data_IF_265663739492
#
_entry.id   IF_265663739492
#
_cell.length_a   1.000
_cell.length_b   1.000
_cell.length_c   1.000
_cell.angle_alpha   90.00
_cell.angle_beta   90.00
_cell.angle_gamma   90.00
#
_symmetry.space_group_name_H-M   'P 1'
#
loop_
_entity.id
_entity.type
_entity.pdbx_description
1 polymer ?
#
# COMPACT_ATOMS: atom_id res chain seq x y z
N UNK A 1 19.78 -0.40 1.25
CA UNK A 1 20.06 -1.60 0.42
C UNK A 1 20.84 -2.45 1.15
N UNK A 2 21.82 -2.10 2.38
CA UNK A 2 22.70 -3.09 2.41
C UNK A 2 22.39 -4.33 3.48
N UNK A 3 21.21 -4.62 3.58
CA UNK A 3 20.94 -5.82 4.76
C UNK A 3 19.98 -6.58 4.25
N UNK A 4 19.76 -7.05 3.02
CA UNK A 4 18.66 -7.71 2.41
C UNK A 4 18.94 -8.97 1.69
N UNK A 5 19.04 -9.95 1.75
CA UNK A 5 19.08 -11.56 1.24
C UNK A 5 18.48 -11.53 0.21
N UNK A 6 19.05 -11.81 -0.93
CA UNK A 6 18.09 -12.46 -2.11
C UNK A 6 17.53 -13.86 -2.16
N UNK A 7 16.47 -14.25 -1.57
CA UNK A 7 16.09 -15.60 -1.45
C UNK A 7 15.90 -16.76 -2.80
N UNK A 8 15.34 -15.58 -3.77
CA UNK A 8 15.08 -16.28 -4.95
C UNK A 8 14.27 -15.38 -5.84
N UNK A 9 13.85 -16.12 -7.36
CA UNK A 9 12.77 -15.42 -8.42
C UNK A 9 12.10 -16.29 -8.26
N UNK A 10 10.64 -15.84 -7.96
CA UNK A 10 9.52 -16.78 -8.42
C UNK A 10 8.53 -15.71 -9.21
N UNK A 11 7.67 -16.59 -10.10
CA UNK A 11 7.04 -15.72 -11.02
C UNK A 11 7.49 -14.56 -11.70
N UNK A 12 8.93 -14.28 -12.10
CA UNK A 12 9.70 -12.87 -12.49
C UNK A 12 9.70 -11.83 -11.12
N UNK A 13 9.65 -12.19 -10.47
CA UNK A 13 9.67 -11.15 -8.97
C UNK A 13 10.58 -11.76 -7.75
N UNK A 14 11.88 -10.79 -8.18
CA UNK A 14 12.83 -10.89 -6.83
C UNK A 14 12.07 -11.29 -5.77
N UNK A 15 12.65 -12.35 -4.88
CA UNK A 15 12.24 -12.19 -3.24
C UNK A 15 13.61 -11.94 -2.30
N UNK A 16 13.31 -10.82 -1.22
CA UNK A 16 14.53 -10.67 -0.19
C UNK A 16 13.99 -11.10 0.95
N UNK A 17 14.81 -11.00 1.79
CA UNK A 17 14.73 -11.59 3.44
C UNK A 17 15.60 -10.56 3.68
N UNK A 18 14.96 -9.48 4.82
CA UNK A 18 15.92 -8.17 5.69
C UNK A 18 16.53 -9.22 6.66
N UNK A 19 17.90 -9.04 6.71
CA UNK A 19 18.89 -9.62 8.08
C UNK A 19 18.21 -9.63 9.37
N UNK A 20 17.43 -8.31 9.83
CA UNK A 20 16.35 -8.42 11.14
C UNK A 20 15.87 -9.61 11.34
N UNK A 21 15.40 -10.19 10.09
CA UNK A 21 14.58 -11.28 10.30
C UNK A 21 14.79 -12.48 11.23
N UNK A 22 16.18 -12.63 11.24
CA UNK A 22 16.78 -13.72 12.26
C UNK A 22 17.11 -13.36 13.47
N UNK A 23 16.73 -12.16 13.81
CA UNK A 23 16.41 -11.99 15.35
C UNK A 23 14.98 -12.67 15.76
N UNK A 24 13.92 -12.34 15.02
CA UNK A 24 12.81 -12.90 14.99
C UNK A 24 12.78 -14.73 15.10
N UNK A 25 13.61 -15.07 14.29
CA UNK A 25 14.13 -16.78 13.98
C UNK A 25 14.38 -17.28 15.46
N UNK A 26 15.89 -16.16 16.13
CA UNK A 26 16.38 -16.97 17.20
C UNK A 26 15.36 -16.34 18.37
N UNK A 27 14.37 -15.25 18.59
CA UNK A 27 13.72 -15.13 19.98
C UNK A 27 12.53 -16.38 19.39
N UNK A 28 12.47 -16.90 18.69
CA UNK A 28 11.33 -17.93 18.23
C UNK A 28 12.04 -19.58 18.78
N UNK A 29 13.76 -19.73 18.73
CA UNK A 29 14.55 -20.47 19.17
C UNK A 29 14.54 -20.50 20.28
N UNK A 30 14.94 -19.49 20.72
CA UNK A 30 15.50 -19.23 21.74
C UNK A 30 14.72 -19.21 23.16
N UNK A 31 13.41 -18.64 23.08
CA UNK A 31 12.29 -18.11 24.16
C UNK A 31 10.98 -18.79 23.89
N UNK A 32 10.97 -19.24 22.72
CA UNK A 32 9.30 -19.23 22.50
C UNK A 32 9.21 -20.93 22.83
N UNK A 33 9.78 -21.93 21.77
CA UNK A 33 9.73 -22.90 21.86
C UNK A 33 10.84 -24.42 20.84
N UNK A 34 11.66 -23.40 21.21
CA UNK A 34 12.66 -23.70 19.89
C UNK A 34 12.42 -24.65 17.89
N UNK A 35 12.88 -25.19 17.70
CA UNK A 35 12.66 -25.76 16.20
C UNK A 35 10.95 -25.98 15.57
N UNK A 36 10.06 -26.66 16.58
CA UNK A 36 8.43 -26.39 16.18
C UNK A 36 8.63 -24.81 16.43
N UNK A 37 8.59 -23.86 17.11
CA UNK A 37 8.54 -22.55 16.91
C UNK A 37 9.00 -21.76 16.10
N UNK A 38 10.37 -21.88 15.49
CA UNK A 38 11.12 -21.65 14.18
C UNK A 38 10.48 -22.03 12.90
N UNK A 39 10.07 -22.97 12.83
CA UNK A 39 9.16 -23.74 11.79
C UNK A 39 7.79 -23.02 11.39
N UNK A 40 6.97 -22.42 12.80
CA UNK A 40 6.00 -21.96 12.69
C UNK A 40 5.96 -20.83 12.42
N UNK A 41 6.84 -20.14 12.71
CA UNK A 41 7.83 -18.58 12.30
C UNK A 41 7.54 -18.71 10.87
N UNK A 42 8.17 -19.51 10.16
CA UNK A 42 8.80 -20.03 8.62
C UNK A 42 7.50 -20.15 7.64
N UNK A 43 6.76 -20.95 8.10
CA UNK A 43 5.78 -21.28 7.56
C UNK A 43 4.49 -20.00 7.49
N UNK A 44 4.24 -19.03 9.10
CA UNK A 44 3.57 -18.35 9.16
C UNK A 44 4.15 -16.82 8.15
N UNK A 45 5.17 -16.80 7.75
CA UNK A 45 6.04 -15.85 6.60
C UNK A 45 5.96 -16.64 5.18
N UNK A 46 5.92 -17.91 4.98
CA UNK A 46 5.46 -18.30 3.98
C UNK A 46 4.06 -17.80 3.44
N UNK A 47 3.41 -17.92 4.49
CA UNK A 47 1.59 -17.47 4.50
C UNK A 47 2.02 -15.60 3.70
N UNK A 48 2.32 -14.76 4.63
CA UNK A 48 2.89 -13.67 4.06
C UNK A 48 3.52 -13.71 2.65
N UNK A 49 4.65 -14.53 2.19
CA UNK A 49 4.69 -14.17 1.55
C UNK A 49 3.61 -14.20 0.23
N UNK A 50 3.13 -15.48 0.27
CA UNK A 50 1.89 -16.13 -1.00
C UNK A 50 1.19 -14.96 -1.00
N UNK A 51 0.35 -13.95 0.55
CA UNK A 51 -0.29 -12.92 -0.02
C UNK A 51 0.08 -11.85 -0.45
N UNK A 52 1.31 -11.30 -0.12
CA UNK A 52 2.27 -11.01 -1.28
C UNK A 52 2.03 -11.08 -2.72
N UNK A 53 2.39 -12.08 -3.37
CA UNK A 53 1.80 -13.30 -4.51
C UNK A 53 1.03 -13.42 -4.67
N UNK A 54 -0.38 -12.90 -4.32
CA UNK A 54 -1.88 -12.60 -4.48
C UNK A 54 -1.85 -11.18 -4.84
N UNK A 55 -1.12 -10.15 -4.37
CA UNK A 55 -1.32 -8.74 -4.60
C UNK A 55 -0.76 -8.64 -6.13
N UNK A 56 0.92 -9.41 -5.87
CA UNK A 56 1.65 -8.75 -6.88
C UNK A 56 1.09 -9.40 -8.72
N UNK A 57 0.25 -11.07 -8.85
CA UNK A 57 0.13 -11.60 -10.11
C UNK A 57 -1.58 -10.74 -9.70
N UNK A 58 -1.81 -10.66 -9.00
CA UNK A 58 -2.99 -9.66 -9.29
C UNK A 58 -3.10 -8.73 -10.40
N UNK A 59 -1.99 -7.73 -9.48
CA UNK A 59 -1.29 -6.32 -10.13
C UNK A 59 -0.89 -6.68 -11.98
N UNK A 60 -0.46 -7.38 -12.13
CA UNK A 60 -0.12 -8.02 -13.30
C UNK A 60 -1.21 -8.29 -13.90
N UNK A 61 -2.04 -8.63 -13.90
CA UNK A 61 -3.22 -8.55 -14.92
C UNK A 61 -4.04 -7.50 -15.48
N UNK A 62 -4.04 -6.58 -14.41
CA UNK A 62 -3.68 -4.47 -14.86
C UNK A 62 -2.53 -4.28 -15.51
N UNK A 63 -1.45 -5.22 -15.87
CA UNK A 63 -0.12 -4.16 -16.58
C UNK A 63 0.35 -3.54 -15.38
N UNK A 64 0.28 -3.88 -14.67
CA UNK A 64 1.75 -3.45 -13.53
C UNK A 64 2.50 -4.23 -13.10
N UNK A 65 3.67 -4.02 -13.14
CA UNK A 65 4.76 -4.84 -13.11
C UNK A 65 5.28 -4.90 -10.90
N UNK A 66 5.35 -5.91 -10.38
CA UNK A 66 6.21 -5.83 -9.26
C UNK A 66 7.80 -6.02 -9.19
N UNK A 67 8.24 -5.03 -8.98
CA UNK A 67 9.85 -4.81 -8.88
C UNK A 67 10.36 -5.99 -7.72
N UNK A 68 10.39 -6.19 -6.53
CA UNK A 68 10.35 -6.77 -5.97
C UNK A 68 9.60 -7.27 -4.55
N UNK A 69 9.75 -8.17 -3.87
CA UNK A 69 9.18 -8.15 -2.93
C UNK A 69 10.29 -9.27 -1.50
N UNK A 70 10.01 -8.01 -0.86
CA UNK A 70 10.91 -8.22 1.03
C UNK A 70 10.20 -8.29 1.93
N UNK A 71 10.51 -9.46 2.69
CA UNK A 71 10.07 -9.66 3.83
C UNK A 71 11.20 -9.01 5.22
N UNK A 72 9.93 -8.25 6.11
CA UNK A 72 10.67 -7.77 7.09
C UNK A 72 9.67 -8.36 8.27
N UNK A 73 10.58 -8.14 9.71
CA UNK A 73 9.72 -8.76 10.79
C UNK A 73 8.63 -8.35 10.97
N UNK A 74 7.94 -7.33 10.57
CA UNK A 74 6.98 -6.66 10.81
C UNK A 74 5.65 -6.86 9.39
N UNK A 75 6.07 -8.04 8.65
CA UNK A 75 5.32 -8.26 7.42
C UNK A 75 6.21 -8.51 5.85
N UNK A 76 5.51 -8.27 4.96
CA UNK A 76 5.92 -8.65 3.64
C UNK A 76 5.87 -6.90 2.77
N UNK A 77 7.04 -6.50 2.15
CA UNK A 77 6.82 -5.38 1.28
C UNK A 77 6.63 -6.07 0.02
N UNK A 78 5.52 -5.67 -1.05
CA UNK A 78 5.57 -6.06 -2.43
C UNK A 78 6.27 -4.39 -3.39
N UNK A 79 6.46 -4.16 -3.59
CA UNK A 79 7.34 -3.00 -4.41
C UNK A 79 6.89 -2.86 -5.65
N UNK A 80 5.63 -2.52 -5.93
CA UNK A 80 5.29 -2.07 -7.13
C UNK A 80 5.38 -1.09 -8.30
N UNK A 81 5.74 -0.93 -9.06
CA UNK A 81 6.43 0.19 -10.01
C UNK A 81 5.71 1.29 -10.14
N UNK A 82 4.02 1.05 -9.94
CA UNK A 82 3.07 2.07 -10.00
C UNK A 82 2.19 1.77 -9.16
N UNK A 83 1.29 2.41 -8.74
CA UNK A 83 0.07 2.79 -8.29
C UNK A 83 -1.12 2.40 -9.44
N UNK A 84 -1.92 1.90 -9.20
CA UNK A 84 -3.35 1.53 -9.92
C UNK A 84 -4.33 3.12 -10.07
N UNK A 85 -4.50 3.76 -10.97
CA UNK A 85 -5.22 4.90 -11.38
C UNK A 85 -6.71 4.44 -11.39
N UNK A 86 -7.04 3.34 -11.82
CA UNK A 86 -8.59 2.72 -11.47
C UNK A 86 -8.60 2.33 -10.47
N UNK A 87 -9.95 2.65 -9.62
CA UNK A 87 -10.71 2.22 -8.10
C UNK A 87 -11.23 0.61 -8.47
N UNK A 88 -11.13 0.24 -9.35
CA UNK A 88 -11.85 -1.06 -9.39
C UNK A 88 -10.55 -2.22 -9.43
N UNK A 89 -9.35 -1.48 -10.01
CA UNK A 89 -8.37 -2.63 -10.42
C UNK A 89 -7.38 -2.20 -8.85
N UNK A 90 -7.68 -1.29 -7.99
CA UNK A 90 -7.59 -0.98 -6.90
C UNK A 90 -7.64 -1.93 -5.97
N UNK A 91 -9.20 -2.01 -5.90
CA UNK A 91 -9.98 -3.04 -4.74
C UNK A 91 -9.60 -4.38 -5.50
N UNK A 92 -9.28 -4.69 -6.60
CA UNK A 92 -9.39 -6.15 -7.12
C UNK A 92 -8.23 -6.61 -6.59
N UNK A 93 -6.98 -5.90 -6.37
CA UNK A 93 -5.05 -6.05 -6.17
C UNK A 93 -5.31 -6.31 -4.55
N UNK A 94 -6.41 -5.14 -4.12
CA UNK A 94 -6.25 -5.13 -2.38
C UNK A 94 -6.46 -6.38 -1.90
N UNK A 95 -7.97 -6.74 -2.54
CA UNK A 95 -8.65 -8.05 -2.54
C UNK A 95 -7.46 -9.40 -2.59
N UNK A 96 -6.76 -9.59 -3.52
CA UNK A 96 -6.18 -10.35 -3.79
C UNK A 96 -5.07 -11.29 -2.97
N UNK A 97 -4.67 -10.15 -1.88
CA UNK A 97 -3.80 -10.79 -1.41
C UNK A 97 -4.53 -11.47 0.03
N UNK A 98 -5.42 -10.71 0.62
CA UNK A 98 -6.94 -11.63 1.56
C UNK A 98 -7.47 -13.04 1.12
N UNK A 99 -7.68 -12.78 -0.10
CA UNK A 99 -8.47 -14.33 -1.11
C UNK A 99 -7.04 -15.33 -0.72
N UNK A 100 -6.06 -14.82 -1.14
CA UNK A 100 -5.02 -16.31 -0.90
C UNK A 100 -4.87 -16.98 0.46
N UNK A 101 -5.19 -16.17 1.65
CA UNK A 101 -5.28 -16.40 3.05
C UNK A 101 -6.37 -16.90 3.55
N UNK A 102 -7.52 -16.53 3.14
CA UNK A 102 -8.75 -17.18 2.94
C UNK A 102 -8.53 -18.41 2.70
N UNK A 103 -8.21 -19.21 1.04
CA UNK A 103 -7.88 -20.00 0.76
C UNK A 103 -6.64 -20.87 1.64
N UNK A 104 -5.94 -20.64 2.17
CA UNK A 104 -5.04 -21.12 2.80
C UNK A 104 -6.04 -22.18 4.09
N UNK A 105 -6.58 -20.72 4.27
CA UNK A 105 -7.44 -21.17 5.66
C UNK A 105 -8.38 -22.05 5.87
N UNK A 106 -8.80 -22.07 4.51
CA UNK A 106 -9.83 -22.92 4.12
C UNK A 106 -9.81 -24.72 3.81
N UNK A 107 -8.45 -24.23 2.63
CA UNK A 107 -7.82 -26.13 3.19
C UNK A 107 -7.47 -26.38 4.12
N UNK A 108 -6.53 -25.95 5.14
CA UNK A 108 -5.76 -26.08 6.49
C UNK A 108 -7.30 -26.21 7.32
N UNK A 109 -8.60 -26.09 7.67
CA UNK A 109 -9.59 -26.20 8.09
C UNK A 109 -10.33 -27.23 7.65
N UNK A 110 -10.51 -27.64 5.97
CA UNK A 110 -10.93 -28.56 5.65
C UNK A 110 -10.21 -30.31 6.37
N UNK A 111 -9.24 -30.12 5.71
CA UNK A 111 -7.98 -31.26 6.52
C UNK A 111 -7.87 -31.40 8.16
N UNK A 112 -8.35 -30.19 8.99
CA UNK A 112 -8.20 -30.49 10.32
C UNK A 112 -9.98 -30.62 10.18
N UNK A 113 -10.86 -30.65 9.96
CA UNK A 113 -12.23 -31.21 9.99
C UNK A 113 -12.59 -32.79 9.55
N UNK A 114 -11.35 -32.93 8.30
CA UNK A 114 -11.99 -34.35 8.02
C UNK A 114 -10.55 -35.04 8.90
N UNK A 115 -10.28 -34.73 9.97
CA UNK A 115 -9.16 -35.51 10.67
C UNK A 115 -7.86 -35.64 10.03
N UNK A 116 -7.43 -35.08 9.33
CA UNK A 116 -6.02 -35.83 8.46
C UNK A 116 -5.41 -35.74 9.56
N UNK A 117 -5.01 -34.78 10.79
CA UNK A 117 -3.76 -34.91 11.85
C UNK A 117 -4.37 -35.54 12.99
N UNK A 118 -5.80 -36.29 13.18
CA UNK A 118 -5.79 -36.87 14.12
C UNK A 118 -5.40 -38.64 14.16
N UNK A 119 -4.60 -38.01 15.22
CA UNK A 119 -3.30 -39.28 16.21
C UNK A 119 -2.82 -38.75 16.93
N UNK A 120 -1.79 -39.77 17.94
CA UNK A 120 -1.13 -39.98 18.99
C UNK A 120 0.29 -39.19 18.40
N UNK A 121 1.18 -38.76 19.24
CA UNK A 121 2.25 -38.59 19.04
C UNK A 121 2.88 -37.33 18.14
N UNK A 122 3.16 -37.88 16.79
CA UNK A 122 3.88 -36.68 15.52
C UNK A 122 2.24 -35.68 15.16
N UNK A 123 1.36 -36.73 14.55
CA UNK A 123 0.32 -36.32 14.41
C UNK A 123 -0.70 -35.22 15.02
N UNK A 124 -0.44 -35.24 16.46
CA UNK A 124 -0.92 -34.62 17.37
C UNK A 124 -0.12 -32.92 17.41
N UNK A 125 1.17 -33.21 16.92
CA UNK A 125 2.12 -32.36 17.01
C UNK A 125 1.85 -31.56 15.34
N UNK A 126 1.57 -32.05 14.39
CA UNK A 126 0.94 -31.78 13.25
C UNK A 126 -0.31 -30.81 13.49
N UNK A 127 -1.62 -31.44 13.69
CA UNK A 127 -2.67 -31.50 14.21
C UNK A 127 -2.47 -29.46 14.79
N UNK A 128 -1.62 -29.80 16.12
CA UNK A 128 -1.36 -28.78 16.54
C UNK A 128 -0.72 -27.52 15.64
N UNK A 129 0.06 -27.35 15.11
CA UNK A 129 0.86 -26.62 14.19
C UNK A 129 -0.15 -26.42 13.36
N UNK A 130 -0.85 -27.18 12.45
CA UNK A 130 -1.92 -26.73 11.42
C UNK A 130 -3.13 -25.50 12.44
N UNK A 131 -3.65 -26.10 13.28
CA UNK A 131 -5.13 -25.14 13.92
C UNK A 131 -3.72 -23.65 14.17
N UNK A 132 -2.56 -23.57 14.68
CA UNK A 132 -1.72 -22.45 14.94
C UNK A 132 -2.02 -21.73 13.23
N UNK A 133 -1.35 -22.30 12.24
CA UNK A 133 -1.04 -21.69 10.89
C UNK A 133 -2.21 -21.36 10.37
N UNK A 134 -3.51 -21.89 10.77
CA UNK A 134 -5.02 -21.77 10.45
C UNK A 134 -5.60 -20.67 11.04
N UNK A 135 -5.35 -20.36 12.25
CA UNK A 135 -5.29 -19.13 13.56
C UNK A 135 -4.56 -17.69 13.00
N UNK A 136 -3.18 -18.11 12.66
CA UNK A 136 -3.04 -17.03 11.73
C UNK A 136 -3.08 -16.71 10.51
N UNK A 137 -3.87 -17.66 9.62
CA UNK A 137 -4.20 -17.03 8.31
C UNK A 137 -5.44 -16.16 8.55
N UNK A 138 -6.22 -16.42 9.48
CA UNK A 138 -7.75 -16.20 10.38
C UNK A 138 -7.36 -15.17 10.69
N UNK A 139 -6.81 -14.58 11.30
CA UNK A 139 -5.56 -13.43 11.91
C UNK A 139 -5.22 -12.41 10.49
N UNK A 140 -4.73 -12.69 9.98
CA UNK A 140 -4.23 -12.04 8.81
C UNK A 140 -5.18 -11.61 7.93
N UNK A 141 -6.09 -12.55 7.69
CA UNK A 141 -7.18 -11.66 6.95
C UNK A 141 -7.99 -10.84 7.72
N UNK A 142 -8.31 -10.91 9.10
CA UNK A 142 -8.90 -10.54 9.69
C UNK A 142 -8.24 -8.63 9.77
N UNK A 143 -7.37 -8.78 10.17
CA UNK A 143 -6.41 -7.68 10.25
C UNK A 143 -6.40 -6.63 9.19
N UNK A 144 -6.08 -7.92 7.77
CA UNK A 144 -5.89 -6.73 6.73
C UNK A 144 -7.21 -6.51 6.16
N UNK A 145 -8.40 -6.81 6.73
CA UNK A 145 -9.12 -6.42 6.48
C UNK A 145 -10.26 -5.33 7.09
N UNK A 146 -9.68 -4.86 7.85
CA UNK A 146 -9.95 -3.49 8.65
C UNK A 146 -9.58 -2.81 7.61
N UNK A 147 -10.88 -1.86 7.72
CA UNK A 147 -11.16 -0.45 7.04
C UNK A 147 -10.21 0.87 7.03
N UNK A 148 -8.81 0.25 7.44
CA UNK A 148 -7.93 1.62 7.92
C UNK A 148 -6.49 1.52 6.97
N UNK A 149 -5.79 2.66 7.34
CA UNK A 149 -4.45 2.41 6.54
C UNK A 149 -3.63 2.01 7.52
N UNK A 150 -2.61 1.16 7.61
CA UNK A 150 -1.88 0.41 6.44
C UNK A 150 -2.74 -0.53 5.71
N UNK A 151 -3.37 -1.28 6.06
CA UNK A 151 -4.21 -2.50 5.95
C UNK A 151 -4.68 -2.27 4.53
N UNK A 152 -5.06 -3.11 3.55
CA UNK A 152 -5.67 -3.45 2.84
C UNK A 152 -7.12 -3.33 2.34
N UNK A 153 -7.42 -3.16 3.71
CA UNK A 153 -9.05 -2.99 3.99
C UNK A 153 -9.26 -1.51 3.90
N UNK A 154 -7.79 -0.58 3.95
CA UNK A 154 -7.72 1.07 3.87
C UNK A 154 -7.80 0.60 2.39
N UNK A 155 -6.80 0.35 1.49
CA UNK A 155 -7.04 0.07 -0.01
C UNK A 155 -8.48 -0.21 -0.13
N UNK A 156 -9.28 -1.28 0.06
CA UNK A 156 -10.69 -1.18 -0.26
C UNK A 156 -11.53 -0.41 -0.17
N UNK A 157 -11.30 0.56 1.13
CA UNK A 157 -12.16 1.58 1.76
C UNK A 157 -11.96 2.59 0.73
N UNK A 158 -10.66 3.10 0.54
CA UNK A 158 -10.22 4.08 -0.44
C UNK A 158 -10.64 3.92 -2.05
N UNK A 159 -10.92 2.63 -2.53
CA UNK A 159 -11.10 2.48 -3.76
C UNK A 159 -12.71 2.58 -4.14
N UNK A 160 -13.51 2.01 -2.58
CA UNK A 160 -15.03 1.83 -2.71
C UNK A 160 -15.51 3.40 -3.08
N UNK A 161 -14.78 4.36 -1.91
CA UNK A 161 -14.95 5.81 -1.43
C UNK A 161 -14.93 6.75 -2.58
N UNK A 162 -13.47 6.39 -3.34
CA UNK A 162 -13.15 7.41 -4.86
C UNK A 162 -14.40 7.84 -5.57
N UNK A 163 -14.86 6.97 -6.41
CA UNK A 163 -16.61 7.12 -7.40
C UNK A 163 -16.96 7.72 -6.46
N UNK A 164 -17.09 8.28 -5.61
CA UNK A 164 -18.17 9.19 -4.72
C UNK A 164 -17.47 11.39 -4.10
N UNK A 165 -16.50 10.54 -3.72
CA UNK A 165 -15.57 11.41 -2.86
C UNK A 165 -14.31 11.71 -3.56
N UNK A 166 -13.89 11.04 -4.41
CA UNK A 166 -12.35 11.81 -5.18
C UNK A 166 -11.27 10.69 -4.50
N UNK A 167 -10.44 10.31 -4.77
CA UNK A 167 -9.61 9.73 -4.66
C UNK A 167 -8.83 10.13 -3.34
N UNK A 168 -8.54 11.72 -3.01
CA UNK A 168 -7.68 12.69 -2.29
C UNK A 168 -8.60 12.12 -0.76
N UNK A 169 -10.09 12.60 -0.85
CA UNK A 169 -10.74 12.44 0.39
C UNK A 169 -10.93 11.18 0.57
N UNK A 170 -10.97 10.17 -0.32
CA UNK A 170 -11.30 8.86 0.11
C UNK A 170 -10.12 8.15 0.91
N UNK A 171 -8.95 9.02 0.68
CA UNK A 171 -7.58 8.74 1.39
C UNK A 171 -7.58 8.92 2.59
N UNK A 172 -7.92 10.71 2.73
CA UNK A 172 -8.04 11.17 4.15
C UNK A 172 -9.01 10.49 4.66
N UNK A 173 -9.93 9.91 4.73
CA UNK A 173 -10.92 9.28 5.27
C UNK A 173 -10.42 8.14 5.86
N UNK A 174 -10.05 7.00 4.93
CA UNK A 174 -8.92 5.86 5.29
C UNK A 174 -7.73 5.66 6.12
N UNK A 175 -6.87 6.88 5.89
CA UNK A 175 -6.07 7.21 7.29
C UNK A 175 -6.38 7.81 8.19
N UNK A 176 -7.31 8.80 8.41
CA UNK A 176 -7.65 9.14 9.47
C UNK A 176 -8.90 8.08 10.61
N UNK A 177 -9.02 7.27 9.93
CA UNK A 177 -9.77 6.02 10.75
C UNK A 177 -8.45 5.35 11.10
N UNK A 178 -7.23 4.85 10.51
CA UNK A 178 -6.14 4.45 10.69
C UNK A 178 -5.35 4.95 12.08
N UNK A 179 -5.45 6.05 12.09
CA UNK A 179 -4.77 7.34 13.13
C UNK A 179 -5.07 6.99 14.14
N UNK A 180 -6.72 7.32 13.75
CA UNK A 180 -8.08 7.29 14.97
C UNK A 180 -8.02 5.81 16.27
N UNK A 181 -7.69 4.67 15.08
CA UNK A 181 -7.63 3.60 15.76
C UNK A 181 -6.10 3.47 16.35
N UNK A 182 -4.81 4.04 15.99
CA UNK A 182 -3.77 3.98 16.52
C UNK A 182 -3.68 4.69 17.90
N UNK A 183 -4.45 5.94 17.97
CA UNK A 183 -4.20 6.79 19.06
C UNK A 183 -5.02 5.69 20.25
N UNK A 184 -6.36 5.35 19.75
CA UNK A 184 -7.22 4.31 21.05
C UNK A 184 -6.53 3.45 21.41
N UNK A 185 -5.37 2.37 20.53
CA UNK A 185 -5.08 1.48 20.36
C UNK A 185 -3.87 2.02 21.62
N UNK A 186 -3.02 2.97 21.21
CA UNK A 186 -1.89 3.79 22.43
C UNK A 186 -2.19 3.87 23.12
N UNK A 187 -3.27 4.84 23.52
CA UNK A 187 -3.80 5.33 24.72
C UNK A 187 -4.04 4.06 25.70
N UNK A 188 -4.82 2.80 25.09
CA UNK A 188 -5.14 1.30 26.13
C UNK A 188 -4.01 0.92 26.22
N UNK A 189 -3.38 1.02 25.11
CA UNK A 189 -1.35 0.18 25.72
C UNK A 189 -1.10 0.61 27.02
N UNK A 190 -0.76 2.11 26.72
CA UNK A 190 -0.44 3.32 27.93
C UNK A 190 -1.02 2.81 29.22
N UNK A 191 -2.18 2.94 29.38
CA UNK A 191 -3.18 2.42 30.40
C UNK A 191 -2.39 1.35 30.94
N UNK A 192 -1.81 0.41 30.50
CA UNK A 192 -1.56 -1.15 30.88
C UNK A 192 -0.14 -1.02 31.13
N UNK A 193 0.70 -0.31 30.77
CA UNK A 193 2.33 0.11 30.92
C UNK A 193 3.12 -0.60 30.01
N UNK A 194 1.95 -1.35 28.75
CA UNK A 194 2.83 -2.31 27.74
C UNK A 194 3.94 -1.29 26.74
N UNK A 195 4.64 -0.59 26.84
CA UNK A 195 5.21 0.38 26.30
C UNK A 195 6.02 -0.10 24.57
N UNK A 196 6.21 -1.57 24.66
CA UNK A 196 6.47 -2.06 23.13
C UNK A 196 4.84 -1.34 22.25
N UNK A 197 3.76 -2.10 22.92
CA UNK A 197 2.69 -1.50 22.16
C UNK A 197 2.24 -0.01 21.47
N UNK A 198 2.65 0.85 23.12
CA UNK A 198 2.81 2.06 22.39
C UNK A 198 3.49 2.71 21.23
N UNK A 199 4.83 1.86 21.38
CA UNK A 199 5.68 2.39 19.94
C UNK A 199 5.54 1.37 18.83
N UNK A 200 4.68 0.55 19.01
CA UNK A 200 3.67 0.08 17.34
C UNK A 200 2.79 0.98 17.34
N UNK A 201 2.10 1.59 18.30
CA UNK A 201 0.91 2.25 17.72
C UNK A 201 0.85 3.47 17.30
N UNK A 202 2.13 3.89 17.66
CA UNK A 202 3.15 5.46 17.38
C UNK A 202 3.29 5.10 15.41
N UNK A 203 3.93 4.10 15.40
CA UNK A 203 4.51 3.26 13.92
C UNK A 203 3.46 3.07 13.28
N UNK A 204 2.15 2.61 13.57
CA UNK A 204 0.86 2.49 12.64
C UNK A 204 0.65 3.95 12.45
N UNK A 205 0.36 4.84 13.13
CA UNK A 205 0.04 6.29 12.95
C UNK A 205 1.00 7.10 12.24
N UNK A 206 2.02 6.56 12.05
CA UNK A 206 2.69 7.52 11.23
C UNK A 206 2.69 6.90 9.72
N UNK A 207 2.81 5.78 9.50
CA UNK A 207 2.43 4.99 7.97
C UNK A 207 1.37 5.25 7.75
N UNK A 208 0.37 5.03 8.75
CA UNK A 208 -1.56 5.42 8.30
C UNK A 208 -1.69 6.77 7.24
N UNK A 209 -0.44 7.78 8.01
CA UNK A 209 -0.26 9.13 7.36
C UNK A 209 0.52 8.87 6.40
N UNK A 210 1.36 8.25 6.18
CA UNK A 210 2.40 8.44 4.86
C UNK A 210 1.84 8.05 3.51
N UNK A 211 0.61 7.54 3.67
CA UNK A 211 -0.10 6.88 2.37
C UNK A 211 -0.47 8.56 1.94
N UNK A 212 -1.63 9.28 2.60
CA UNK A 212 -2.10 10.44 2.29
C UNK A 212 -0.93 11.54 2.02
N UNK A 213 0.34 11.50 2.55
CA UNK A 213 1.60 12.42 1.86
C UNK A 213 1.89 12.07 0.43
N UNK A 214 1.72 11.42 0.02
CA UNK A 214 2.09 10.05 -1.54
C UNK A 214 1.16 10.76 -2.11
N UNK A 215 -0.35 10.43 -1.91
CA UNK A 215 -1.48 11.00 -2.61
C UNK A 215 -1.13 12.23 -3.20
N UNK A 216 -1.13 12.84 -1.71
CA UNK A 216 -1.06 14.52 -2.11
C UNK A 216 -0.07 14.92 -2.94
N UNK A 217 1.68 14.43 -2.72
CA UNK A 217 2.48 14.70 -3.77
C UNK A 217 2.46 14.44 -5.45
N UNK A 218 1.70 13.11 -5.40
CA UNK A 218 1.62 12.88 -6.65
C UNK A 218 0.68 13.82 -7.44
N UNK A 219 -0.71 14.11 -6.89
CA UNK A 219 -1.68 15.35 -7.50
C UNK A 219 -0.79 16.98 -7.39
N UNK A 220 -0.04 16.74 -7.18
CA UNK A 220 1.07 18.60 -6.97
C UNK A 220 1.94 18.05 -8.42
N UNK A 221 2.51 16.91 -8.51
CA UNK A 221 3.26 16.62 -9.84
C UNK A 221 2.37 16.43 -11.75
N UNK A 222 1.69 16.25 -11.06
CA UNK A 222 0.31 16.09 -12.21
C UNK A 222 -0.09 17.38 -12.39
N UNK A 223 -0.55 18.49 -11.53
CA UNK A 223 -0.83 19.34 -11.58
C UNK A 223 0.47 20.47 -12.49
N UNK A 224 1.67 20.50 -11.72
CA UNK A 224 2.99 21.26 -12.55
C UNK A 224 3.01 20.60 -13.92
N UNK A 225 3.06 19.45 -14.23
CA UNK A 225 3.11 18.85 -15.82
C UNK A 225 2.23 19.36 -16.15
N UNK A 226 1.03 19.57 -16.30
CA UNK A 226 -0.37 20.65 -16.76
C UNK A 226 0.19 21.92 -17.05
N UNK A 227 1.33 22.59 -16.12
CA UNK A 227 1.70 23.79 -16.35
C UNK A 227 3.22 24.20 -16.97
N UNK A 228 3.80 22.73 -17.33
CA UNK A 228 4.84 22.68 -18.28
C UNK A 228 4.91 22.02 -19.67
N UNK A 229 3.59 22.05 -19.65
CA UNK A 229 3.58 21.72 -21.68
C UNK A 229 2.75 23.06 -22.26
N UNK A 230 3.57 24.24 -22.37
CA UNK A 230 3.51 25.33 -23.56
C UNK A 230 4.15 25.80 -23.39
N UNK A 231 5.51 25.17 -24.15
CA UNK A 231 6.74 25.65 -25.02
C UNK A 231 7.04 25.12 -26.07
N UNK A 232 6.36 23.60 -26.31
CA UNK A 232 6.50 22.95 -27.79
C UNK A 232 5.04 23.36 -28.17
N UNK A 233 4.12 24.10 -28.19
CA UNK A 233 2.63 23.91 -28.33
C UNK A 233 3.37 24.96 -30.08
N UNK A 234 2.17 24.54 -30.94
CA UNK A 234 2.34 24.97 -31.97
C UNK A 234 1.42 26.17 -32.70
N UNK A 235 1.61 26.95 -31.32
CA UNK A 235 0.19 27.87 -30.97
C UNK A 235 1.29 29.19 -30.42
N UNK A 236 2.54 29.47 -30.80
CA UNK A 236 3.45 30.75 -30.04
C UNK A 236 2.52 31.84 -31.25
N UNK A 237 2.12 32.69 -30.98
CA UNK A 237 1.72 34.07 -31.94
C UNK A 237 2.89 34.53 -32.31
N UNK A 238 3.01 34.80 -33.53
CA UNK A 238 4.45 35.90 -34.09
C UNK A 238 4.48 37.21 -33.46
N UNK A 239 5.16 37.79 -33.65
CA UNK A 239 6.09 39.27 -32.70
C UNK A 239 4.67 39.75 -32.99
N UNK A 240 4.32 40.86 -32.26
CA UNK A 240 3.70 41.84 -32.66
C UNK A 240 1.80 41.15 -33.15
N UNK A 241 1.48 40.17 -32.61
CA UNK A 241 0.12 39.75 -32.19
C UNK A 241 -0.31 38.96 -30.89
N UNK A 242 -2.01 38.78 -30.95
CA UNK A 242 -1.90 37.73 -29.82
C UNK A 242 -2.88 36.54 -29.85
N UNK A 243 -2.74 35.72 -29.42
CA UNK A 243 -4.63 35.04 -29.25
C UNK A 243 -5.97 35.47 -28.64
N UNK A 244 -6.70 35.51 -29.88
CA UNK A 244 -7.78 35.77 -28.93
C UNK A 244 -9.58 35.33 -28.91
N UNK A 245 -9.95 34.64 -28.32
CA UNK A 245 -10.72 33.90 -28.03
C UNK A 245 -12.01 34.65 -28.35
N UNK A 246 -12.77 34.14 -29.48
CA UNK A 246 -14.48 34.98 -30.01
C UNK A 246 -15.52 34.13 -29.14
N UNK A 247 -15.07 33.19 -28.46
CA UNK A 247 -16.20 32.23 -27.43
C UNK A 247 -16.33 30.82 -28.82
N UNK A 248 -16.83 29.77 -28.02
CA UNK A 248 -17.20 28.58 -29.07
C UNK A 248 -16.14 27.90 -29.65
N UNK A 249 -14.94 28.06 -28.69
CA UNK A 249 -13.52 26.94 -28.78
C UNK A 249 -13.31 28.12 -29.86
N UNK A 250 -13.15 29.21 -30.69
CA UNK A 250 -12.49 29.75 -31.87
C UNK A 250 -11.39 30.48 -31.74
N UNK A 251 -10.42 30.74 -32.06
CA UNK A 251 -9.35 31.27 -31.95
C UNK A 251 -9.06 32.17 -33.02
N UNK A 252 -8.54 33.19 -32.44
CA UNK A 252 -8.20 34.23 -33.79
C UNK A 252 -6.84 35.01 -33.63
N UNK A 253 -6.11 35.25 -34.24
CA UNK A 253 -4.70 36.59 -34.24
C UNK A 253 -5.02 37.76 -34.23
N UNK A 254 -4.60 38.33 -33.32
CA UNK A 254 -4.96 39.86 -33.56
C UNK A 254 -3.78 41.07 -33.25
N UNK A 255 -3.65 41.89 -33.60
CA UNK A 255 -2.56 42.67 -33.70
C UNK A 255 -2.38 43.42 -32.84
N UNK A 256 -1.26 43.62 -32.07
CA UNK A 256 -1.03 44.14 -30.42
C UNK A 256 -0.97 45.82 -31.20
N UNK A 257 -2.01 46.75 -30.70
CA UNK A 257 -2.19 48.07 -30.35
C UNK A 257 -1.78 48.60 -29.40
N UNK A 258 -0.02 49.47 -29.54
CA UNK A 258 -0.25 50.54 -28.07
C UNK A 258 -0.05 51.65 -28.53
N UNK A 259 -1.30 52.14 -27.80
CA UNK A 259 -1.68 52.85 -27.83
C UNK A 259 -0.57 53.79 -26.64
N UNK A 260 0.22 54.76 -27.27
CA UNK A 260 1.09 55.67 -26.75
C UNK A 260 0.35 56.96 -26.09
N UNK A 261 0.07 57.01 -24.95
CA UNK A 261 -0.70 58.46 -24.40
C UNK A 261 0.57 59.33 -24.12
N UNK A 262 0.69 60.20 -24.92
CA UNK A 262 1.65 61.43 -25.11
C UNK A 262 1.11 62.14 -23.89
N UNK A 263 1.87 61.85 -22.98
CA UNK A 263 1.84 62.93 -21.93
C UNK A 263 2.84 63.55 -21.56
N UNK A 264 3.20 64.96 -22.78
CA UNK A 264 3.54 66.12 -22.83
C UNK A 264 3.34 67.05 -21.71
N UNK A 265 4.68 66.90 -20.57
CA UNK A 265 5.35 67.97 -19.65
C UNK A 265 4.33 69.55 -19.84
N UNK A 266 3.69 69.13 -18.43
CA UNK A 266 3.80 71.17 -17.92
C UNK A 266 4.46 70.94 -16.53
N UNK A 267 5.46 71.00 -16.54
CA UNK A 267 6.43 71.70 -14.97
C UNK A 267 6.50 73.44 -15.67
N UNK A 268 5.75 74.52 -15.16
CA UNK A 268 5.85 75.70 -15.19
C UNK A 268 5.70 75.97 -13.25
#
# INVERSE_FOLDING_TARGET
MQSSWKLGRLAGIDVYLHSTFMLILAYAGLVLGGLPAILLVVAAFSCVLLHEFGHALMARKFGIETEDITLYPIGGVARLRRMPKSPGAEMAIALAGPAVNVVIAAILALALGIGLFDGPGDMAILGAFAVNLLSINIVLVLFNMIPAFPMDGGRVLRAALTGWLGRVRATMIAASIGRGLAILFGLFSLMRGDWLQVILAMFIYIVAGAELRQVLAEGRSDSDSDSHNDSDDVWVAPPGFRWVSRGKGVWQLAPIVVHTTDRRSSWR
#
